data_IF_697464144568
#
_entry.id   IF_697464144568
#
_cell.length_a   1.000
_cell.length_b   1.000
_cell.length_c   1.000
_cell.angle_alpha   90.00
_cell.angle_beta   90.00
_cell.angle_gamma   90.00
#
_symmetry.space_group_name_H-M   'P 1'
#
loop_
_entity.id
_entity.type
_entity.pdbx_description
1 polymer ?
#
# COMPACT_ATOMS: atom_id res chain seq x y z
N UNK A 1 -0.52 20.85 17.65
CA UNK A 1 -1.60 19.80 18.63
C UNK A 1 -2.88 19.36 18.27
N UNK A 2 -2.66 18.57 17.30
CA UNK A 2 -3.51 17.38 16.72
C UNK A 2 -2.84 15.91 16.75
N UNK A 3 -2.36 15.76 17.92
CA UNK A 3 -1.99 13.93 18.69
C UNK A 3 -3.60 13.75 19.43
N UNK A 4 -4.59 13.13 18.42
CA UNK A 4 -5.84 12.62 18.99
C UNK A 4 -6.03 11.30 18.46
N UNK A 5 -4.96 10.19 19.22
CA UNK A 5 -4.79 8.89 18.71
C UNK A 5 -4.97 8.59 20.04
N UNK A 6 -5.56 6.97 20.26
CA UNK A 6 -5.65 6.85 21.86
C UNK A 6 -7.00 7.40 22.33
N UNK A 7 -8.31 6.56 21.80
CA UNK A 7 -9.48 6.79 22.64
C UNK A 7 -10.52 7.29 22.71
N UNK A 8 -10.35 8.52 22.09
CA UNK A 8 -11.63 9.40 21.49
C UNK A 8 -13.05 8.60 21.67
N UNK A 9 -14.14 8.51 23.19
CA UNK A 9 -15.21 8.70 23.19
C UNK A 9 -15.47 6.93 23.55
N UNK A 10 -15.03 5.85 23.20
CA UNK A 10 -16.15 4.55 23.37
C UNK A 10 -15.36 3.94 24.43
N UNK A 11 -16.19 3.06 25.12
CA UNK A 11 -15.83 2.23 26.45
C UNK A 11 -15.58 0.95 26.26
N UNK A 12 -14.40 0.67 25.70
CA UNK A 12 -14.01 -1.25 25.89
C UNK A 12 -14.73 -1.89 26.93
N UNK A 13 -15.38 -3.23 26.88
CA UNK A 13 -14.77 -3.87 27.96
C UNK A 13 -14.69 -5.52 27.63
N UNK A 14 -13.50 -5.33 28.37
CA UNK A 14 -12.21 -6.88 28.01
C UNK A 14 -13.09 -7.43 29.28
N UNK A 15 -14.12 -8.01 29.42
CA UNK A 15 -14.53 -9.13 30.60
C UNK A 15 -15.01 -9.87 30.44
N UNK A 16 -14.33 -11.26 30.44
CA UNK A 16 -15.02 -12.36 30.75
C UNK A 16 -16.07 -12.38 31.34
N UNK A 17 -17.37 -13.13 31.37
CA UNK A 17 -18.13 -12.60 32.27
C UNK A 17 -18.87 -13.88 33.08
N UNK A 18 -18.37 -14.23 34.72
CA UNK A 18 -19.19 -15.34 35.65
C UNK A 18 -19.77 -14.59 36.47
N UNK A 19 -20.18 -13.45 36.74
CA UNK A 19 -20.78 -12.49 37.78
C UNK A 19 -21.91 -11.39 37.53
N UNK A 20 -23.03 -11.50 38.23
CA UNK A 20 -23.87 -10.36 38.15
C UNK A 20 -23.69 -8.81 37.93
N UNK A 21 -22.39 -8.22 38.67
CA UNK A 21 -21.48 -7.24 38.35
C UNK A 21 -21.30 -6.67 37.14
N UNK A 22 -20.81 -7.71 36.50
CA UNK A 22 -20.23 -7.59 35.16
C UNK A 22 -21.08 -7.46 33.92
N UNK A 23 -22.29 -8.13 34.17
CA UNK A 23 -23.64 -7.77 33.52
C UNK A 23 -24.09 -6.66 33.59
N UNK A 24 -24.10 -5.67 34.47
CA UNK A 24 -24.43 -4.21 34.58
C UNK A 24 -23.48 -3.31 34.30
N UNK A 25 -22.51 -3.46 34.48
CA UNK A 25 -21.18 -3.00 33.58
C UNK A 25 -21.46 -3.10 31.91
N UNK A 26 -21.57 -4.02 31.55
CA UNK A 26 -21.62 -4.40 30.03
C UNK A 26 -22.87 -3.84 29.38
N UNK A 27 -24.24 -3.35 29.96
CA UNK A 27 -25.14 -2.55 29.78
C UNK A 27 -24.67 -1.19 29.66
N UNK A 28 -24.04 -0.47 31.27
CA UNK A 28 -23.70 0.84 31.42
C UNK A 28 -22.80 0.93 30.38
N UNK A 29 -21.91 0.64 29.57
CA UNK A 29 -21.26 0.57 28.37
C UNK A 29 -21.83 0.46 27.15
N UNK A 30 -22.36 -0.43 27.03
CA UNK A 30 -23.62 -0.27 25.86
C UNK A 30 -24.58 0.58 25.67
N UNK A 31 -25.01 1.31 26.85
CA UNK A 31 -25.96 2.25 26.57
C UNK A 31 -24.90 3.42 26.35
N UNK A 32 -23.69 3.74 26.94
CA UNK A 32 -22.98 4.74 27.06
C UNK A 32 -22.44 5.06 25.32
N UNK A 33 -22.17 3.54 24.77
CA UNK A 33 -21.49 3.47 23.12
C UNK A 33 -23.04 3.95 22.37
N UNK A 34 -24.00 2.98 22.13
CA UNK A 34 -25.27 3.75 21.72
C UNK A 34 -25.25 5.06 22.00
N UNK A 35 -25.28 6.05 22.60
CA UNK A 35 -25.76 7.22 22.83
C UNK A 35 -23.82 8.07 22.38
N UNK A 36 -23.38 7.52 22.31
CA UNK A 36 -21.76 8.47 22.19
C UNK A 36 -21.40 8.27 20.62
N UNK A 37 -21.76 6.91 20.13
CA UNK A 37 -21.32 6.91 18.32
C UNK A 37 -22.26 8.02 17.40
N UNK A 38 -23.66 8.47 17.80
CA UNK A 38 -24.05 9.31 16.84
C UNK A 38 -22.88 10.56 16.63
N UNK A 39 -22.88 10.92 17.74
CA UNK A 39 -21.94 11.91 18.36
C UNK A 39 -20.08 12.12 17.69
N UNK A 40 -19.88 10.93 17.92
CA UNK A 40 -18.52 10.57 17.69
C UNK A 40 -18.62 10.28 16.23
N UNK A 41 -19.75 9.72 15.17
CA UNK A 41 -20.09 10.12 13.82
C UNK A 41 -20.03 10.84 12.86
N UNK A 42 -20.45 12.33 13.38
CA UNK A 42 -21.11 13.21 13.09
C UNK A 42 -19.70 14.12 13.54
N UNK A 43 -19.24 14.20 14.47
CA UNK A 43 -17.95 14.65 15.04
C UNK A 43 -16.70 13.99 13.49
N UNK A 44 -16.53 12.78 13.52
CA UNK A 44 -15.54 12.41 12.41
C UNK A 44 -16.12 12.94 11.13
N UNK A 45 -17.25 13.01 10.47
CA UNK A 45 -17.32 13.05 9.50
C UNK A 45 -17.30 14.92 8.83
N UNK A 46 -17.74 15.67 10.19
CA UNK A 46 -17.01 17.10 9.72
C UNK A 46 -15.26 17.06 9.80
N UNK A 47 -14.77 16.33 10.59
CA UNK A 47 -13.17 17.01 10.50
C UNK A 47 -12.47 15.90 9.00
N UNK A 48 -13.46 15.17 8.79
CA UNK A 48 -12.71 14.38 7.75
C UNK A 48 -13.34 14.89 6.28
N UNK A 49 -14.07 15.19 6.08
CA UNK A 49 -14.82 15.37 4.96
C UNK A 49 -15.03 17.23 4.91
N UNK A 50 -15.72 17.91 6.01
CA UNK A 50 -16.41 18.97 5.34
C UNK A 50 -14.81 20.09 5.99
N UNK A 51 -14.13 20.23 7.09
CA UNK A 51 -13.10 20.96 6.82
C UNK A 51 -12.10 21.18 5.77
N UNK A 52 -12.09 19.41 5.39
CA UNK A 52 -10.94 19.96 4.34
C UNK A 52 -11.83 20.39 2.99
N UNK A 53 -12.85 19.76 2.88
CA UNK A 53 -13.50 20.06 1.75
C UNK A 53 -13.81 22.13 1.33
N UNK A 54 -13.90 22.45 2.44
CA UNK A 54 -13.66 24.00 2.82
C UNK A 54 -12.70 24.73 2.64
N UNK A 55 -11.51 23.88 3.07
CA UNK A 55 -10.15 24.09 2.83
C UNK A 55 -9.60 24.35 1.65
N UNK A 56 -10.28 22.92 0.67
CA UNK A 56 -9.36 23.00 -0.73
C UNK A 56 -10.27 23.83 -1.92
N UNK A 57 -11.29 24.23 -1.15
CA UNK A 57 -12.69 24.87 -2.17
C UNK A 57 -11.93 26.42 -2.01
N UNK A 58 -11.65 27.05 -0.84
CA UNK A 58 -11.39 28.34 -0.46
C UNK A 58 -9.78 28.49 -0.92
N UNK A 59 -8.65 27.69 -1.33
CA UNK A 59 -7.31 27.32 -1.70
C UNK A 59 -7.31 27.35 -3.15
N UNK A 60 -8.27 26.76 -3.53
CA UNK A 60 -8.82 26.92 -4.97
C UNK A 60 -9.33 28.37 -5.44
N UNK A 61 -10.53 29.39 -4.81
CA UNK A 61 -10.40 30.35 -4.85
C UNK A 61 -9.17 31.38 -4.99
N UNK A 62 -8.46 31.42 -3.79
CA UNK A 62 -7.33 31.98 -3.36
C UNK A 62 -6.22 32.19 -4.41
N UNK A 63 -6.24 30.61 -5.27
CA UNK A 63 -5.28 30.40 -6.22
C UNK A 63 -5.49 30.75 -7.57
N UNK A 64 -7.12 31.28 -7.57
CA UNK A 64 -7.67 31.76 -8.97
C UNK A 64 -6.98 33.32 -9.12
N UNK A 65 -6.90 34.33 -7.71
CA UNK A 65 -6.84 35.12 -7.58
C UNK A 65 -5.66 35.90 -7.81
N UNK A 66 -4.31 34.57 -7.75
CA UNK A 66 -2.87 35.16 -7.66
C UNK A 66 -2.03 34.28 -8.68
N UNK A 67 -2.06 34.10 -9.80
CA UNK A 67 -1.51 33.48 -11.11
C UNK A 67 -0.06 34.29 -10.76
N UNK A 68 0.42 34.77 -10.06
CA UNK A 68 2.15 35.63 -10.45
C UNK A 68 3.03 35.06 -9.63
N UNK A 69 2.25 34.35 -8.83
CA UNK A 69 3.87 33.88 -7.70
C UNK A 69 4.50 32.24 -8.41
N UNK A 70 5.61 32.44 -8.50
CA UNK A 70 6.42 31.31 -9.12
C UNK A 70 6.60 30.13 -8.26
N UNK A 71 6.31 29.26 -9.07
CA UNK A 71 6.62 27.52 -9.00
C UNK A 71 7.78 27.51 -7.80
N UNK A 72 7.41 26.41 -7.15
CA UNK A 72 8.10 26.11 -6.16
C UNK A 72 9.31 25.29 -6.70
N UNK A 73 10.82 25.55 -6.27
CA UNK A 73 12.00 24.59 -6.11
C UNK A 73 12.22 24.38 -4.75
N UNK A 74 12.77 22.84 -5.22
CA UNK A 74 13.12 22.29 -3.47
C UNK A 74 14.91 22.25 -3.61
N UNK A 75 15.33 23.20 -2.95
CA UNK A 75 16.86 23.71 -2.52
C UNK A 75 16.92 22.73 -1.75
N UNK A 76 16.57 21.53 -0.99
CA UNK A 76 16.84 20.40 -0.40
C UNK A 76 17.04 19.45 -1.15
N UNK A 77 16.32 19.19 -2.77
CA UNK A 77 16.64 18.34 -3.50
C UNK A 77 16.70 18.53 -4.54
N UNK A 78 17.83 19.25 -5.40
CA UNK A 78 17.83 19.76 -6.42
C UNK A 78 17.70 19.15 -7.64
N UNK A 79 17.43 20.11 -8.58
CA UNK A 79 17.27 18.94 -10.21
C UNK A 79 18.68 18.86 -10.74
N UNK A 80 19.41 18.04 -10.34
CA UNK A 80 20.50 17.78 -10.57
C UNK A 80 21.30 16.52 -10.22
N UNK A 81 22.18 16.35 -10.68
CA UNK A 81 23.47 14.93 -10.60
C UNK A 81 23.12 14.31 -9.31
N UNK A 82 23.27 15.51 -8.14
CA UNK A 82 23.57 15.11 -6.90
C UNK A 82 22.16 14.19 -6.28
N UNK A 83 20.93 15.00 -7.05
CA UNK A 83 19.86 14.45 -6.14
C UNK A 83 19.34 12.63 -6.80
N UNK A 84 20.15 12.48 -8.26
CA UNK A 84 20.64 11.64 -8.59
C UNK A 84 21.07 10.22 -8.46
N UNK A 85 22.10 10.35 -7.55
CA UNK A 85 23.30 9.95 -7.00
C UNK A 85 24.08 9.19 -7.86
N UNK A 86 24.79 7.95 -7.52
CA UNK A 86 25.20 7.02 -8.75
C UNK A 86 24.47 5.79 -8.83
N UNK A 87 23.84 5.99 -10.06
CA UNK A 87 22.88 4.77 -10.30
C UNK A 87 23.62 4.14 -11.21
N UNK A 88 23.23 2.51 -11.69
CA UNK A 88 23.27 1.77 -12.03
C UNK A 88 23.63 1.96 -13.42
N UNK A 89 22.19 2.43 -13.58
CA UNK A 89 21.82 2.21 -15.01
C UNK A 89 22.51 3.31 -15.84
N UNK A 90 22.53 3.28 -17.03
CA UNK A 90 23.47 3.23 -18.16
C UNK A 90 23.52 5.07 -18.30
N UNK A 91 24.98 5.61 -18.91
CA UNK A 91 25.48 6.91 -18.84
C UNK A 91 24.69 7.65 -19.71
N UNK A 92 23.49 7.51 -19.94
CA UNK A 92 22.12 8.71 -20.71
C UNK A 92 22.04 9.96 -20.10
N UNK A 93 22.31 11.07 -20.74
CA UNK A 93 21.76 12.18 -20.05
C UNK A 93 20.60 12.40 -19.84
N UNK A 94 20.33 13.07 -18.48
CA UNK A 94 19.28 12.86 -17.57
C UNK A 94 19.12 14.62 -17.81
N UNK A 95 17.95 15.17 -18.21
CA UNK A 95 17.13 16.29 -18.27
C UNK A 95 15.82 16.10 -16.89
N UNK A 96 15.88 16.99 -16.08
CA UNK A 96 14.57 17.48 -15.34
C UNK A 96 13.88 18.70 -15.92
N UNK A 97 12.83 17.96 -16.10
CA UNK A 97 11.35 18.58 -16.63
C UNK A 97 10.39 18.43 -15.34
N UNK A 98 9.50 19.83 -15.52
CA UNK A 98 8.36 20.28 -14.92
C UNK A 98 7.37 19.10 -15.44
N UNK A 99 6.43 18.61 -15.09
CA UNK A 99 5.07 17.96 -15.08
C UNK A 99 3.91 19.25 -15.50
N UNK A 100 4.25 19.88 -16.87
CA UNK A 100 3.45 20.68 -17.21
C UNK A 100 2.04 20.34 -18.28
N UNK A 101 1.26 20.79 -18.22
CA UNK A 101 0.39 19.79 -19.38
C UNK A 101 -1.31 20.12 -18.76
N UNK A 102 -2.63 20.65 -19.41
CA UNK A 102 -3.55 20.73 -18.71
C UNK A 102 -4.12 19.37 -18.47
N UNK A 103 -3.85 18.32 -18.55
CA UNK A 103 -4.81 17.53 -18.75
C UNK A 103 -3.68 16.41 -17.24
N UNK A 104 -3.16 16.88 -17.31
CA UNK A 104 -2.45 16.10 -15.49
C UNK A 104 -3.12 16.52 -14.56
N UNK A 105 -3.59 14.97 -13.59
CA UNK A 105 -4.17 15.33 -12.52
C UNK A 105 -3.19 14.90 -11.42
N UNK A 106 -3.32 14.65 -9.96
CA UNK A 106 -2.42 13.98 -9.17
C UNK A 106 -3.13 12.56 -9.16
N UNK A 107 -4.57 12.38 -9.12
CA UNK A 107 -5.02 11.37 -8.95
C UNK A 107 -6.16 11.27 -10.02
N UNK A 108 -5.82 10.78 -11.68
CA UNK A 108 -6.69 10.90 -12.46
C UNK A 108 -7.56 9.63 -12.52
N UNK A 109 -8.52 9.71 -11.72
CA UNK A 109 -9.71 8.43 -11.47
C UNK A 109 -9.76 7.39 -10.76
N UNK A 110 -8.61 7.80 -10.07
CA UNK A 110 -8.15 6.90 -8.50
C UNK A 110 -6.70 6.59 -8.15
N UNK A 111 -6.58 5.28 -7.71
CA UNK A 111 -5.09 5.19 -7.56
C UNK A 111 -5.45 3.57 -7.83
N UNK A 112 -5.08 3.09 -9.00
CA UNK A 112 -4.93 1.36 -9.54
C UNK A 112 -3.34 0.76 -9.30
N UNK A 113 -3.59 -0.32 -9.11
CA UNK A 113 -1.87 -1.14 -9.33
C UNK A 113 -1.25 -0.88 -10.50
N UNK A 114 -2.38 -0.75 -11.78
CA UNK A 114 -1.93 -0.46 -12.99
C UNK A 114 -1.05 0.34 -13.69
N UNK A 115 -0.99 1.66 -12.31
CA UNK A 115 -0.57 2.71 -12.89
C UNK A 115 0.71 2.81 -12.77
N UNK A 116 1.20 2.00 -11.46
CA UNK A 116 2.51 1.30 -11.58
C UNK A 116 3.64 0.76 -12.36
N UNK A 117 3.98 1.67 -13.67
CA UNK A 117 5.28 0.82 -14.01
C UNK A 117 6.54 1.40 -13.83
N UNK A 118 7.49 0.27 -13.52
CA UNK A 118 8.66 0.35 -13.69
C UNK A 118 9.64 1.43 -14.64
N UNK A 119 10.69 1.74 -14.27
CA UNK A 119 11.60 2.24 -15.99
C UNK A 119 13.10 2.10 -14.99
N UNK A 120 13.90 3.07 -15.54
CA UNK A 120 14.97 2.13 -15.71
C UNK A 120 15.84 1.86 -14.43
N UNK A 121 14.92 2.55 -13.13
CA UNK A 121 15.96 1.89 -11.57
C UNK A 121 15.83 0.89 -11.19
N UNK A 122 16.43 0.20 -10.54
CA UNK A 122 16.41 -0.77 -9.88
C UNK A 122 15.59 -1.49 -8.59
N UNK A 123 14.49 -0.62 -8.75
CA UNK A 123 13.44 -0.06 -7.45
C UNK A 123 12.10 -1.08 -7.19
N UNK A 124 12.30 -2.24 -8.40
CA UNK A 124 11.43 -2.65 -8.38
C UNK A 124 10.53 -3.08 -7.00
N UNK A 125 11.32 -3.25 -5.94
CA UNK A 125 11.00 -3.66 -4.52
C UNK A 125 9.76 -2.50 -4.12
N UNK A 126 10.18 -1.64 -4.04
CA UNK A 126 9.14 0.01 -3.84
C UNK A 126 8.40 -0.21 -4.62
N UNK A 127 8.39 -0.30 -5.62
CA UNK A 127 7.39 -0.17 -6.75
C UNK A 127 5.95 -1.00 -6.40
N UNK A 128 6.70 -2.70 -6.19
CA UNK A 128 5.67 -3.77 -6.03
C UNK A 128 4.94 -3.16 -4.48
N UNK A 129 5.74 -2.98 -3.23
CA UNK A 129 5.10 -2.57 -2.32
C UNK A 129 4.18 -1.01 -2.33
N UNK A 130 4.31 -0.55 -3.23
CA UNK A 130 3.17 0.41 -3.38
C UNK A 130 2.16 -0.14 -4.17
N UNK A 131 2.30 -0.94 -5.21
CA UNK A 131 1.29 -1.62 -6.27
C UNK A 131 0.38 -2.37 -4.81
N UNK A 132 0.81 -3.10 -4.27
CA UNK A 132 0.19 -3.86 -3.19
C UNK A 132 -0.60 -2.84 -2.14
N UNK A 133 0.04 -1.82 -1.62
CA UNK A 133 -0.73 -0.77 -1.05
C UNK A 133 -2.09 -0.11 -1.84
N UNK A 134 -2.04 -0.35 -3.26
CA UNK A 134 -2.61 0.40 -4.69
C UNK A 134 -4.12 -0.58 -4.16
N UNK A 135 -4.19 -1.61 -3.81
CA UNK A 135 -5.53 -3.04 -3.36
C UNK A 135 -6.08 -2.60 -2.37
N UNK A 136 -5.81 -1.13 -1.68
CA UNK A 136 -6.78 -1.10 -0.32
C UNK A 136 -7.03 0.55 -0.45
N UNK A 137 -8.14 0.78 -0.87
CA UNK A 137 -9.05 1.82 -1.13
C UNK A 137 -8.41 3.19 0.06
N UNK A 138 -8.11 4.40 -0.77
CA UNK A 138 -6.94 5.33 -0.10
C UNK A 138 -6.20 5.24 0.80
N UNK A 139 -5.47 4.20 0.73
CA UNK A 139 -4.21 3.99 1.14
C UNK A 139 -2.95 4.66 1.11
N UNK A 140 -2.43 4.71 -0.18
CA UNK A 140 -1.79 5.78 -1.05
C UNK A 140 -2.11 7.05 -0.98
N UNK A 141 -3.11 7.54 -1.45
CA UNK A 141 -4.06 8.63 -0.45
C UNK A 141 -3.30 9.51 0.33
N UNK A 142 -3.52 8.30 1.18
CA UNK A 142 -3.18 9.09 2.67
C UNK A 142 -1.65 9.45 2.72
N UNK A 143 -0.94 8.98 1.81
CA UNK A 143 0.77 9.47 2.07
C UNK A 143 0.56 10.87 1.71
N UNK A 144 -0.04 11.29 0.62
CA UNK A 144 -0.24 13.11 0.08
C UNK A 144 -1.04 13.51 1.21
N UNK A 145 -0.63 14.91 1.46
CA UNK A 145 -0.82 15.77 1.94
C UNK A 145 -2.39 16.85 1.12
N UNK A 146 -1.32 16.85 -0.04
CA UNK A 146 -1.93 17.53 -1.37
C UNK A 146 -2.90 16.42 -1.62
N UNK A 147 -4.32 17.37 -2.17
CA UNK A 147 -4.96 16.29 -2.76
C UNK A 147 -5.85 16.56 -3.99
N UNK A 148 -4.59 17.20 -4.93
CA UNK A 148 -4.93 18.04 -6.08
C UNK A 148 -4.11 18.17 -6.42
N UNK A 149 -3.47 18.74 -7.90
CA UNK A 149 -2.47 19.05 -8.48
C UNK A 149 -1.87 20.77 -8.28
N UNK A 150 -1.41 20.72 -7.97
CA UNK A 150 -0.89 21.59 -7.35
C UNK A 150 -0.16 23.16 -7.55
N UNK A 151 -0.73 24.23 -8.65
CA UNK A 151 -0.67 24.97 -9.81
C UNK A 151 0.85 25.11 -9.46
N UNK A 152 1.50 25.25 -8.48
CA UNK A 152 2.72 26.07 -7.93
C UNK A 152 4.01 24.75 -7.55
N UNK A 153 3.27 23.39 -8.33
CA UNK A 153 4.11 22.78 -7.91
C UNK A 153 5.43 21.95 -7.18
N UNK A 154 4.36 22.21 -6.06
CA UNK A 154 4.55 21.79 -4.18
C UNK A 154 3.74 20.83 -3.95
N UNK A 155 4.21 19.48 -3.51
CA UNK A 155 3.92 18.41 -2.57
C UNK A 155 4.40 17.96 -1.84
N UNK A 156 3.58 17.60 -1.11
CA UNK A 156 3.80 16.90 0.50
C UNK A 156 3.51 15.52 0.45
N UNK A 157 4.17 15.04 0.97
CA UNK A 157 4.43 13.73 1.12
C UNK A 157 4.79 12.86 2.40
N UNK A 158 3.58 12.20 2.90
CA UNK A 158 4.21 11.51 4.63
C UNK A 158 4.81 10.06 4.30
N UNK A 159 6.07 10.14 4.67
CA UNK A 159 6.07 8.28 5.04
C UNK A 159 7.00 8.60 6.67
N UNK A 160 6.73 7.48 6.75
CA UNK A 160 7.17 6.91 8.29
C UNK A 160 8.80 6.39 8.49
N UNK A 161 9.28 7.28 9.31
CA UNK A 161 10.98 6.82 9.56
C UNK A 161 11.10 5.64 10.29
N UNK A 162 11.15 4.65 10.36
CA UNK A 162 12.00 3.07 11.01
C UNK A 162 12.64 3.52 11.75
N UNK A 163 13.70 4.25 11.64
CA UNK A 163 14.58 4.77 12.35
C UNK A 163 14.41 5.63 13.34
N UNK A 164 13.69 6.11 13.48
CA UNK A 164 13.21 7.16 14.02
C UNK A 164 12.23 7.73 14.70
N UNK A 165 11.38 6.04 14.59
CA UNK A 165 9.71 5.76 14.49
C UNK A 165 9.06 7.26 14.66
N UNK A 166 8.84 7.45 13.58
CA UNK A 166 7.82 8.57 13.41
C UNK A 166 7.75 9.16 12.30
N UNK A 167 6.81 9.94 11.95
CA UNK A 167 6.09 10.41 10.43
C UNK A 167 6.86 11.88 10.03
N UNK A 168 7.46 11.60 8.85
CA UNK A 168 8.07 12.77 8.63
C UNK A 168 7.26 13.29 7.18
N UNK A 169 7.54 14.93 6.71
CA UNK A 169 6.63 15.49 5.84
C UNK A 169 7.81 15.69 4.72
N UNK A 170 7.66 14.80 3.69
CA UNK A 170 8.45 15.36 2.62
C UNK A 170 8.21 16.02 1.72
N UNK A 171 8.38 17.65 1.28
CA UNK A 171 8.16 18.68 0.15
C UNK A 171 8.99 18.17 -0.38
N UNK A 172 8.62 18.08 -1.63
CA UNK A 172 9.17 17.79 -3.28
C UNK A 172 8.22 19.00 -4.17
N UNK A 173 9.24 19.08 -5.19
CA UNK A 173 8.45 19.97 -6.21
C UNK A 173 7.89 19.15 -7.76
N UNK A 174 7.57 19.77 -8.69
CA UNK A 174 7.01 18.55 -9.78
C UNK A 174 8.09 18.67 -11.21
N UNK A 175 9.84 19.08 -10.64
CA UNK A 175 10.48 18.57 -11.42
C UNK A 175 11.05 16.79 -11.38
N UNK A 176 10.66 16.14 -12.83
CA UNK A 176 11.38 14.79 -12.80
C UNK A 176 12.39 14.68 -13.80
N UNK A 177 13.10 13.81 -13.44
CA UNK A 177 13.90 12.84 -14.19
C UNK A 177 13.12 12.48 -15.67
N UNK A 178 14.00 12.47 -16.87
CA UNK A 178 13.74 12.46 -18.44
C UNK A 178 14.89 11.94 -18.91
N UNK A 179 14.99 10.72 -19.68
CA UNK A 179 15.31 10.14 -20.38
C UNK A 179 14.86 10.49 -21.92
N UNK A 180 15.81 10.70 -22.76
CA UNK A 180 14.81 10.38 -24.12
C UNK A 180 13.56 11.12 -24.24
N UNK A 181 13.13 11.96 -23.34
CA UNK A 181 11.47 12.62 -23.37
C UNK A 181 10.71 12.09 -22.78
N UNK A 182 10.99 11.28 -21.76
CA UNK A 182 10.45 10.15 -20.69
C UNK A 182 10.69 10.39 -19.60
N UNK A 183 10.08 9.93 -18.91
CA UNK A 183 10.19 9.87 -17.45
C UNK A 183 11.52 8.73 -17.35
N UNK A 184 12.43 8.61 -16.16
CA UNK A 184 13.76 8.07 -16.46
C UNK A 184 13.16 6.76 -15.81
N UNK A 185 12.64 7.08 -14.25
CA UNK A 185 12.58 5.99 -13.26
C UNK A 185 10.87 5.74 -13.45
N UNK A 186 10.45 5.65 -12.24
CA UNK A 186 8.83 5.27 -12.63
C UNK A 186 8.14 6.12 -13.86
N UNK A 187 7.35 5.45 -14.10
CA UNK A 187 6.36 5.67 -15.59
C UNK A 187 5.19 5.86 -14.95
N UNK A 188 4.43 7.25 -15.13
CA UNK A 188 2.64 7.29 -15.06
C UNK A 188 2.53 6.27 -16.19
N UNK A 189 1.01 5.74 -15.72
CA UNK A 189 -0.01 5.64 -16.41
C UNK A 189 -0.87 6.54 -17.15
N UNK A 190 -1.15 6.73 -18.42
CA UNK A 190 -1.88 7.62 -18.28
C UNK A 190 -1.70 9.24 -17.72
N UNK A 191 -2.33 10.63 -17.63
CA UNK A 191 -2.11 11.24 -17.25
C UNK A 191 -1.49 11.55 -15.67
N UNK A 192 -1.33 10.59 -15.12
CA UNK A 192 -1.42 10.73 -13.10
C UNK A 192 0.17 10.72 -12.97
N UNK A 193 0.40 12.25 -11.62
CA UNK A 193 1.48 12.32 -10.67
C UNK A 193 1.80 11.56 -10.31
N UNK A 194 0.60 11.33 -9.39
CA UNK A 194 1.30 10.28 -8.35
C UNK A 194 2.14 9.34 -7.84
N UNK A 195 2.57 8.62 -8.95
CA UNK A 195 3.85 7.64 -9.02
C UNK A 195 5.06 8.29 -9.15
N UNK A 196 5.01 9.00 -9.93
CA UNK A 196 6.18 9.89 -10.01
C UNK A 196 6.78 10.80 -8.68
N UNK A 197 5.41 11.43 -8.23
CA UNK A 197 5.96 12.39 -6.94
C UNK A 197 6.14 11.44 -6.09
N UNK A 198 5.31 10.15 -6.21
CA UNK A 198 5.46 9.05 -4.62
C UNK A 198 7.66 9.05 -4.63
N UNK A 199 7.79 8.23 -5.70
CA UNK A 199 9.11 7.72 -5.65
C UNK A 199 10.19 8.65 -5.42
N UNK A 200 10.05 10.40 -6.01
CA UNK A 200 10.68 11.13 -6.04
C UNK A 200 10.69 11.51 -4.59
N UNK A 201 9.54 11.81 -3.58
CA UNK A 201 9.14 11.60 -2.56
C UNK A 201 10.33 10.57 -1.26
N UNK A 202 10.65 9.41 -1.48
CA UNK A 202 11.28 8.25 -1.39
C UNK A 202 12.75 8.39 -1.74
N UNK A 203 13.51 8.72 -2.92
CA UNK A 203 14.65 9.08 -3.20
C UNK A 203 14.78 10.22 -2.54
N UNK A 204 14.00 11.67 -1.98
CA UNK A 204 14.77 12.67 -1.43
C UNK A 204 15.07 11.77 0.12
N UNK A 205 14.14 11.11 0.44
CA UNK A 205 14.12 10.90 1.92
C UNK A 205 15.13 10.03 2.66
N UNK A 206 15.84 9.09 1.02
CA UNK A 206 16.67 8.02 1.32
C UNK A 206 18.19 9.05 1.17
N UNK A 207 17.88 10.07 0.72
CA UNK A 207 19.16 10.99 -0.04
C UNK A 207 19.11 11.39 -1.35
N UNK A 208 18.45 10.22 -2.01
CA UNK A 208 18.77 10.94 -4.10
C UNK A 208 18.07 9.28 -4.28
N UNK A 209 17.96 9.25 -5.95
CA UNK A 209 17.40 8.09 -6.28
C UNK A 209 18.20 6.75 -6.32
N UNK A 210 19.65 6.59 -6.44
CA UNK A 210 20.61 5.87 -6.35
C UNK A 210 20.33 5.14 -4.87
N UNK A 211 19.96 5.93 -4.02
CA UNK A 211 20.07 5.23 -2.29
C UNK A 211 18.51 4.47 -2.39
N UNK A 212 17.61 4.87 -3.47
CA UNK A 212 16.35 3.60 -3.81
C UNK A 212 16.88 2.18 -4.85
N UNK A 213 17.68 2.21 -5.06
CA UNK A 213 18.33 1.08 -6.09
C UNK A 213 18.74 0.01 -4.78
N UNK A 214 17.34 -1.13 -5.05
CA UNK A 214 17.45 -2.57 -4.31
C UNK A 214 16.96 -1.93 -2.69
N UNK A 215 16.40 -3.21 -2.13
CA UNK A 215 15.62 -3.10 -0.69
C UNK A 215 14.92 -3.87 -0.59
N UNK A 216 14.23 -3.59 0.87
CA UNK A 216 13.07 -5.02 1.27
C UNK A 216 11.39 -4.24 0.97
N UNK A 217 11.19 -4.91 0.48
CA UNK A 217 9.48 -4.44 0.37
C UNK A 217 8.74 -4.34 1.60
N UNK A 218 9.04 -5.08 3.04
CA UNK A 218 8.82 -5.33 4.22
C UNK A 218 8.57 -3.35 4.32
N UNK A 219 10.18 -3.06 4.37
CA UNK A 219 10.75 -1.98 4.52
C UNK A 219 9.61 -1.06 3.97
N UNK A 220 9.43 -0.93 2.75
CA UNK A 220 8.75 0.07 1.57
C UNK A 220 7.24 -0.25 2.71
N UNK A 221 7.05 -1.32 2.88
CA UNK A 221 5.23 -1.28 3.96
C UNK A 221 5.54 -0.16 4.94
N UNK A 222 6.18 -0.85 6.05
CA UNK A 222 6.35 -0.04 7.07
C UNK A 222 6.73 1.81 6.68
N UNK A 223 7.47 1.82 5.62
CA UNK A 223 7.55 3.76 5.19
C UNK A 223 6.23 4.07 5.02
N UNK A 224 5.24 3.29 4.44
CA UNK A 224 4.58 4.01 4.02
C UNK A 224 3.21 4.04 5.54
N UNK A 225 3.18 2.59 5.93
CA UNK A 225 1.67 2.71 6.85
C UNK A 225 2.30 3.27 8.07
N UNK A 226 3.55 2.65 8.73
CA UNK A 226 4.21 3.08 10.05
C UNK A 226 3.37 2.30 11.10
N UNK A 227 3.02 0.63 10.06
CA UNK A 227 2.42 -0.37 10.46
C UNK A 227 3.53 -1.73 10.47
N UNK A 228 3.43 -2.46 11.56
CA UNK A 228 3.91 -3.59 11.96
C UNK A 228 4.03 -4.41 10.86
N UNK A 229 5.24 -5.34 10.01
CA UNK A 229 5.20 -5.74 9.24
C UNK A 229 6.44 -7.48 9.46
N UNK A 230 6.48 -8.46 8.61
CA UNK A 230 6.67 -9.61 9.25
C UNK A 230 6.87 -10.20 7.63
N UNK A 231 8.32 -10.87 7.55
CA UNK A 231 8.57 -11.58 6.37
C UNK A 231 8.83 -12.67 6.63
N UNK A 232 8.97 -13.56 5.60
CA UNK A 232 8.27 -14.74 5.30
C UNK A 232 9.63 -15.33 4.39
N UNK A 233 10.38 -16.72 4.05
CA UNK A 233 11.76 -16.95 2.98
C UNK A 233 11.64 -18.58 3.10
N UNK A 234 11.06 -18.84 2.35
CA UNK A 234 11.26 -20.43 1.94
C UNK A 234 12.32 -21.04 1.79
N UNK A 235 12.70 -21.69 2.82
CA UNK A 235 13.99 -22.51 2.47
C UNK A 235 13.91 -23.95 2.36
N UNK A 236 15.50 -24.04 1.82
CA UNK A 236 15.04 -25.42 0.99
C UNK A 236 15.18 -27.25 1.10
N UNK A 237 14.02 -26.73 2.08
CA UNK A 237 13.46 -28.05 2.77
C UNK A 237 12.25 -27.72 2.34
N UNK A 238 11.64 -26.73 1.85
CA UNK A 238 10.56 -26.18 1.45
C UNK A 238 9.69 -25.70 2.55
N UNK A 239 10.44 -25.51 4.02
CA UNK A 239 9.13 -24.87 5.19
C UNK A 239 10.07 -23.19 4.89
N UNK A 240 8.95 -22.81 5.34
CA UNK A 240 8.84 -20.87 5.79
C UNK A 240 9.52 -20.57 7.52
N UNK A 241 10.37 -19.66 6.84
CA UNK A 241 11.14 -19.03 8.30
C UNK A 241 10.49 -17.57 7.92
N UNK A 242 10.57 -17.64 9.35
CA UNK A 242 10.33 -15.59 9.86
C UNK A 242 11.43 -14.78 10.20
N UNK A 243 11.44 -13.50 9.41
CA UNK A 243 12.11 -12.67 9.76
C UNK A 243 11.83 -11.68 10.29
N UNK A 244 12.09 -11.03 11.68
CA UNK A 244 12.24 -9.74 12.03
C UNK A 244 12.92 -8.71 11.72
N UNK A 245 11.85 -8.07 10.66
CA UNK A 245 13.01 -6.84 10.13
C UNK A 245 12.96 -5.50 11.50
N UNK A 246 14.26 -5.05 11.74
CA UNK A 246 14.74 -4.33 13.13
C UNK A 246 15.52 -3.24 12.00
N UNK A 247 15.95 -2.09 12.55
CA UNK A 247 16.48 -0.85 12.33
C UNK A 247 18.07 -1.17 12.88
N UNK A 248 18.54 -0.97 12.61
CA UNK A 248 20.32 -0.83 12.96
C UNK A 248 20.14 -0.31 13.56
N UNK A 249 21.01 -0.37 15.05
CA UNK A 249 21.45 1.13 15.75
C UNK A 249 22.75 1.54 15.37
N UNK A 250 22.71 3.02 15.68
CA UNK A 250 23.49 3.98 15.01
C UNK A 250 23.65 4.31 13.77
N UNK A 251 22.59 3.97 12.84
CA UNK A 251 23.08 4.56 11.52
C UNK A 251 21.82 5.49 11.20
N UNK A 252 22.92 6.64 11.03
CA UNK A 252 21.64 7.87 10.33
C UNK A 252 20.77 7.45 8.94
N UNK A 253 21.48 6.06 8.42
CA UNK A 253 20.96 5.52 6.99
C UNK A 253 19.76 5.73 7.05
N UNK A 254 18.25 5.76 6.55
CA UNK A 254 16.79 5.48 7.22
C UNK A 254 16.67 3.94 6.85
N UNK A 255 17.11 3.65 5.86
CA UNK A 255 16.69 2.10 5.05
C UNK A 255 17.81 1.12 6.16
N UNK A 256 18.55 1.52 6.50
CA UNK A 256 19.71 1.10 7.57
C UNK A 256 19.18 -0.74 8.37
N UNK A 257 18.36 -1.05 8.17
CA UNK A 257 17.21 -2.39 8.79
C UNK A 257 17.97 -3.75 8.28
N UNK A 258 17.99 -4.44 8.93
CA UNK A 258 18.90 -6.17 9.02
C UNK A 258 16.92 -6.99 9.36
N UNK A 259 17.38 -7.84 8.71
CA UNK A 259 16.34 -9.24 8.73
C UNK A 259 17.03 -10.38 10.07
N UNK A 260 15.79 -10.33 10.82
CA UNK A 260 17.03 -11.55 11.63
C UNK A 260 15.68 -12.64 11.77
N UNK A 261 16.33 -13.70 12.09
CA UNK A 261 15.89 -15.05 12.16
C UNK A 261 14.87 -15.11 13.47
N UNK A 262 13.55 -15.37 13.07
CA UNK A 262 12.97 -15.19 14.78
C UNK A 262 13.26 -16.70 15.37
N UNK A 263 13.58 -17.66 14.82
CA UNK A 263 13.49 -19.17 14.95
C UNK A 263 12.06 -19.56 15.43
N UNK A 264 11.14 -19.30 14.38
CA UNK A 264 9.83 -19.44 14.17
C UNK A 264 9.58 -19.99 12.63
N UNK A 265 9.29 -21.44 12.07
CA UNK A 265 9.05 -21.98 11.55
C UNK A 265 8.28 -22.76 11.45
N UNK A 266 7.44 -23.03 9.56
CA UNK A 266 6.00 -23.22 9.17
C UNK A 266 6.46 -24.04 8.53
N UNK A 267 5.55 -24.95 8.13
CA UNK A 267 5.22 -26.33 7.24
C UNK A 267 4.62 -25.44 6.13
N UNK A 268 4.51 -25.79 4.62
CA UNK A 268 4.21 -25.46 3.79
C UNK A 268 2.45 -25.12 3.96
N UNK A 269 1.67 -26.49 4.91
CA UNK A 269 0.22 -26.34 5.17
C UNK A 269 0.39 -24.79 6.35
N UNK A 270 1.03 -24.68 7.43
CA UNK A 270 0.60 -23.82 8.37
C UNK A 270 1.05 -22.61 7.67
N UNK A 271 1.82 -22.35 6.60
CA UNK A 271 2.25 -21.04 6.21
C UNK A 271 0.88 -20.95 5.01
N UNK A 272 0.40 -21.49 4.75
CA UNK A 272 -1.15 -21.78 3.51
C UNK A 272 -2.07 -20.93 5.08
N UNK A 273 -2.09 -21.48 6.36
CA UNK A 273 -3.30 -20.84 7.02
C UNK A 273 -2.89 -20.11 7.57
N UNK A 274 -1.90 -19.86 7.86
CA UNK A 274 -1.60 -18.18 8.03
C UNK A 274 -1.55 -17.03 7.60
N UNK A 275 -1.34 -17.58 6.29
CA UNK A 275 -1.76 -16.67 5.15
C UNK A 275 -3.54 -16.45 4.57
N UNK A 276 -3.91 -17.37 5.46
CA UNK A 276 -5.68 -17.02 5.08
C UNK A 276 -6.12 -16.18 6.37
N UNK A 277 -4.89 -16.31 7.47
CA UNK A 277 -5.33 -15.34 8.58
C UNK A 277 -5.16 -14.28 8.14
N UNK A 278 -4.15 -13.71 7.82
CA UNK A 278 -3.63 -12.46 7.20
C UNK A 278 -4.30 -11.82 6.10
N UNK A 279 -4.91 -12.53 5.17
CA UNK A 279 -5.87 -12.23 4.21
C UNK A 279 -7.13 -11.60 5.40
N UNK A 280 -8.16 -12.74 5.96
CA UNK A 280 -9.21 -12.26 6.90
C UNK A 280 -9.13 -11.28 7.66
N UNK A 281 -7.60 -10.45 8.26
CA UNK A 281 -7.29 -8.97 8.94
C UNK A 281 -7.09 -7.92 7.97
N UNK A 282 -7.37 -8.33 7.03
CA UNK A 282 -7.22 -7.09 5.61
C UNK A 282 -5.45 -6.62 5.74
N UNK A 283 -4.62 -7.68 6.08
CA UNK A 283 -3.35 -7.16 6.30
C UNK A 283 -2.88 -7.08 4.47
N UNK A 284 -1.86 -6.21 4.41
CA UNK A 284 -1.26 -6.22 2.92
C UNK A 284 -0.14 -6.89 2.58
N UNK A 285 -1.00 -8.00 1.72
CA UNK A 285 0.14 -9.19 1.18
C UNK A 285 1.40 -8.79 0.11
N UNK A 286 2.48 -9.15 0.08
CA UNK A 286 3.15 -9.12 -0.81
C UNK A 286 4.13 -10.60 -1.35
N UNK A 287 4.56 -10.90 -2.64
CA UNK A 287 5.01 -12.34 -2.59
C UNK A 287 6.35 -11.68 -3.53
N UNK A 288 7.58 -12.23 -3.02
CA UNK A 288 8.86 -12.21 -4.04
C UNK A 288 9.61 -13.79 -4.95
N UNK A 289 9.07 -13.36 -6.45
CA UNK A 289 8.93 -14.72 -6.91
C UNK A 289 10.91 -15.56 -7.05
N UNK A 290 10.95 -16.45 -7.33
CA UNK A 290 12.34 -16.73 -7.50
C UNK A 290 13.10 -16.31 -8.73
N UNK A 291 14.10 -16.35 -8.22
CA UNK A 291 15.23 -15.80 -9.69
C UNK A 291 15.95 -14.53 -9.39
N UNK A 292 16.60 -14.51 -10.17
CA UNK A 292 16.91 -13.21 -10.68
C UNK A 292 16.39 -11.86 -12.08
N UNK A 293 15.80 -10.98 -11.71
CA UNK A 293 15.31 -10.13 -12.34
C UNK A 293 16.40 -9.88 -13.69
N UNK A 294 16.41 -9.89 -14.72
CA UNK A 294 16.97 -9.19 -15.90
C UNK A 294 16.17 -8.62 -16.87
N UNK A 295 15.36 -7.89 -16.52
CA UNK A 295 14.45 -7.29 -17.13
C UNK A 295 14.70 -6.17 -17.82
N UNK A 296 15.53 -5.30 -17.28
CA UNK A 296 16.20 -4.13 -17.31
C UNK A 296 17.73 -4.21 -18.49
N UNK A 297 18.52 -5.71 -18.31
CA UNK A 297 19.28 -6.21 -19.71
C UNK A 297 18.65 -6.67 -20.49
N UNK A 298 17.71 -7.61 -20.46
CA UNK A 298 17.51 -8.08 -21.67
C UNK A 298 15.80 -8.27 -22.19
N UNK A 299 15.17 -6.97 -21.38
CA UNK A 299 13.64 -7.19 -21.59
C UNK A 299 13.00 -8.02 -21.24
N UNK A 300 11.54 -7.60 -21.11
CA UNK A 300 10.88 -8.30 -20.07
C UNK A 300 10.53 -9.35 -21.45
N UNK A 301 11.57 -10.74 -21.04
CA UNK A 301 10.97 -11.92 -21.53
C UNK A 301 9.71 -12.87 -21.11
N UNK A 302 8.61 -13.36 -22.35
CA UNK A 302 7.33 -13.73 -21.56
C UNK A 302 7.92 -15.43 -21.55
N UNK A 303 8.66 -15.72 -21.40
CA UNK A 303 9.27 -17.50 -21.49
C UNK A 303 9.36 -17.84 -20.15
N UNK A 304 8.37 -18.90 -20.78
CA UNK A 304 7.66 -20.11 -19.79
C UNK A 304 7.26 -19.96 -18.29
N UNK A 305 5.87 -20.12 -17.45
CA UNK A 305 5.21 -20.35 -16.78
C UNK A 305 4.66 -18.60 -16.49
N UNK A 306 4.36 -17.98 -17.04
CA UNK A 306 3.96 -16.52 -16.75
C UNK A 306 4.30 -15.68 -16.05
N UNK A 307 5.35 -16.53 -14.87
CA UNK A 307 5.86 -15.21 -13.49
C UNK A 307 7.36 -15.02 -13.57
N UNK A 308 7.29 -13.83 -13.86
CA UNK A 308 8.57 -12.92 -13.79
C UNK A 308 9.34 -13.37 -12.83
N UNK A 309 11.00 -13.22 -12.94
CA UNK A 309 12.03 -14.40 -12.02
C UNK A 309 11.86 -12.57 -11.18
N UNK A 310 12.34 -13.02 -10.58
CA UNK A 310 13.21 -12.01 -9.04
C UNK A 310 12.55 -10.78 -9.06
N UNK A 311 10.70 -11.07 -9.03
CA UNK A 311 10.19 -9.92 -8.87
C UNK A 311 8.97 -9.65 -7.63
N UNK A 312 8.11 -8.75 -7.69
CA UNK A 312 7.40 -8.75 -6.60
C UNK A 312 5.72 -8.65 -6.41
N UNK A 313 4.65 -9.39 -6.30
CA UNK A 313 3.61 -9.64 -6.32
C UNK A 313 2.66 -9.29 -5.56
N UNK A 314 1.44 -8.54 -5.34
CA UNK A 314 1.04 -8.57 -4.47
C UNK A 314 0.17 -10.04 -4.79
N UNK A 315 -0.30 -10.58 -3.35
CA UNK A 315 -1.33 -11.59 -2.94
C UNK A 315 -2.57 -10.64 -2.53
N UNK A 316 -3.71 -10.89 -3.34
CA UNK A 316 -4.94 -10.12 -3.36
C UNK A 316 -5.61 -11.06 -1.80
N UNK A 317 -5.61 -12.55 -2.23
CA UNK A 317 -6.63 -13.03 -1.38
C UNK A 317 -5.80 -14.53 -1.15
N UNK A 318 -6.22 -15.03 -0.11
CA UNK A 318 -5.60 -16.63 -0.01
C UNK A 318 -6.79 -17.43 0.74
N UNK A 319 -7.17 -18.37 0.46
CA UNK A 319 -8.76 -19.43 0.54
C UNK A 319 -8.40 -20.65 0.21
N UNK A 320 -8.96 -21.49 1.27
CA UNK A 320 -9.15 -22.77 1.11
C UNK A 320 -10.76 -22.99 0.59
N UNK A 321 -10.89 -23.75 -0.56
CA UNK A 321 -12.30 -24.03 -0.74
C UNK A 321 -12.78 -24.89 -1.65
N UNK A 322 -13.32 -25.41 -0.94
CA UNK A 322 -14.35 -27.10 -1.85
C UNK A 322 -12.70 -27.79 -2.01
N UNK A 323 -11.82 -27.91 -1.07
CA UNK A 323 -10.53 -29.00 -1.00
C UNK A 323 -9.50 -28.38 -2.17
N UNK A 324 -9.75 -27.00 -2.45
CA UNK A 324 -8.87 -26.34 -3.49
C UNK A 324 -7.97 -25.21 -2.39
N UNK A 325 -6.99 -25.41 -2.51
CA UNK A 325 -6.16 -23.98 -1.45
C UNK A 325 -5.60 -22.97 -2.79
N UNK A 326 -6.18 -22.10 -3.34
CA UNK A 326 -5.80 -20.86 -3.64
C UNK A 326 -5.26 -19.52 -3.73
N UNK A 327 -4.58 -18.83 -4.40
CA UNK A 327 -4.33 -17.37 -3.96
C UNK A 327 -4.37 -16.49 -5.27
N UNK A 328 -5.40 -15.66 -4.98
CA UNK A 328 -5.16 -14.98 -6.27
C UNK A 328 -3.64 -13.44 -6.07
N UNK A 329 -3.57 -13.68 -7.01
CA UNK A 329 -2.05 -13.07 -7.32
C UNK A 329 -2.49 -11.64 -7.99
N UNK A 330 -1.10 -10.76 -8.26
CA UNK A 330 -1.61 -9.52 -9.24
C UNK A 330 -0.09 -9.54 -9.53
N UNK A 331 0.06 -9.06 -10.61
CA UNK A 331 1.50 -8.49 -11.47
C UNK A 331 1.32 -6.62 -11.32
N UNK A 332 2.06 -6.35 -11.03
CA UNK A 332 2.13 -4.74 -10.87
C UNK A 332 2.42 -4.24 -12.37
N UNK A 333 3.02 -4.83 -13.30
CA UNK A 333 3.50 -4.51 -14.59
C UNK A 333 2.00 -4.45 -15.57
N UNK A 334 0.36 -5.19 -14.89
CA UNK A 334 -0.70 -5.19 -15.48
C UNK A 334 -0.27 -6.26 -16.81
N UNK A 335 0.52 -7.15 -16.54
CA UNK A 335 0.41 -7.87 -17.68
C UNK A 335 1.69 -9.62 -17.21
N UNK A 336 1.82 -10.26 -17.90
CA UNK A 336 3.22 -11.51 -17.65
C UNK A 336 2.14 -12.04 -16.78
N UNK A 337 1.01 -13.03 -16.58
CA UNK A 337 0.33 -13.53 -15.46
C UNK A 337 0.29 -15.16 -15.67
N UNK A 338 0.06 -15.90 -14.75
CA UNK A 338 0.30 -17.69 -14.58
C UNK A 338 -0.60 -18.10 -16.00
N UNK A 339 0.37 -19.31 -16.28
CA UNK A 339 -0.79 -19.43 -17.26
C UNK A 339 -0.71 -21.04 -17.11
N UNK A 340 -0.46 -21.75 -15.59
CA UNK A 340 -0.47 -23.20 -15.91
C UNK A 340 -2.18 -23.28 -14.48
N UNK A 341 -2.27 -24.30 -13.86
CA UNK A 341 -3.15 -24.45 -13.59
C UNK A 341 -4.26 -23.55 -12.69
N UNK A 342 -5.46 -23.09 -13.11
CA UNK A 342 -6.13 -22.25 -12.61
C UNK A 342 -6.18 -20.92 -12.63
N UNK A 343 -4.87 -20.97 -13.91
CA UNK A 343 -5.12 -19.45 -14.60
C UNK A 343 -6.71 -18.70 -15.32
N UNK A 344 -6.38 -17.82 -16.08
CA UNK A 344 -7.33 -16.73 -16.24
C UNK A 344 -8.11 -17.87 -17.52
N UNK A 345 -6.74 -18.68 -18.52
CA UNK A 345 -7.78 -19.74 -19.82
C UNK A 345 -7.98 -21.29 -18.75
N UNK A 346 -7.37 -21.06 -18.23
CA UNK A 346 -7.29 -22.66 -17.73
C UNK A 346 -8.72 -23.50 -17.53
N UNK A 347 -8.51 -25.06 -17.78
CA UNK A 347 -9.84 -26.03 -17.86
C UNK A 347 -10.19 -26.10 -16.87
N UNK A 348 -9.16 -25.94 -15.31
CA UNK A 348 -9.76 -26.66 -14.39
C UNK A 348 -11.28 -25.55 -13.69
N UNK A 349 -11.15 -24.32 -14.17
CA UNK A 349 -12.15 -23.47 -13.95
C UNK A 349 -13.40 -24.96 -14.81
N UNK A 350 -13.76 -25.23 -15.69
CA UNK A 350 -14.80 -25.50 -16.33
C UNK A 350 -14.86 -27.12 -15.70
N UNK A 351 -14.24 -27.70 -15.41
CA UNK A 351 -13.85 -29.15 -15.12
C UNK A 351 -14.22 -28.82 -13.43
N UNK A 352 -14.54 -27.89 -12.58
CA UNK A 352 -14.61 -27.98 -11.31
C UNK A 352 -15.49 -26.24 -11.13
N UNK A 353 -16.63 -26.10 -11.70
CA UNK A 353 -17.39 -25.17 -11.94
C UNK A 353 -18.01 -24.72 -10.25
N UNK A 354 -18.31 -25.75 -9.58
CA UNK A 354 -18.18 -25.63 -7.75
C UNK A 354 -17.22 -24.53 -6.86
N UNK A 355 -15.99 -24.77 -7.41
CA UNK A 355 -14.43 -24.17 -7.07
C UNK A 355 -15.03 -22.81 -8.21
N UNK A 356 -14.99 -22.81 -9.27
CA UNK A 356 -15.06 -21.61 -9.74
C UNK A 356 -16.08 -20.36 -9.02
N UNK A 357 -17.02 -20.81 -8.94
CA UNK A 357 -18.76 -20.24 -7.88
C UNK A 357 -18.31 -20.02 -6.22
N UNK A 358 -17.04 -20.38 -6.22
CA UNK A 358 -16.69 -20.82 -4.49
C UNK A 358 -15.49 -19.21 -4.54
N UNK A 359 -14.72 -19.30 -5.54
CA UNK A 359 -13.80 -18.02 -5.59
C UNK A 359 -14.15 -16.88 -6.67
N UNK A 360 -15.56 -16.88 -6.62
CA UNK A 360 -16.55 -16.16 -7.58
C UNK A 360 -15.10 -15.70 -8.73
N UNK A 361 -14.77 -16.70 -9.42
CA UNK A 361 -14.00 -16.72 -11.08
C UNK A 361 -14.76 -16.35 -11.42
N UNK A 362 -14.22 -15.17 -12.67
CA UNK A 362 -14.80 -14.64 -13.95
C UNK A 362 -13.34 -15.05 -14.59
N UNK A 363 -13.26 -15.09 -16.14
CA UNK A 363 -12.90 -15.07 -16.80
C UNK A 363 -12.03 -13.59 -16.80
N UNK A 364 -10.74 -13.03 -16.57
CA UNK A 364 -10.52 -11.30 -16.73
C UNK A 364 -9.65 -11.59 -17.85
N UNK A 365 -9.96 -10.06 -18.59
CA UNK A 365 -8.79 -10.04 -19.83
C UNK A 365 -7.13 -9.67 -19.17
N UNK A 366 -6.22 -9.62 -19.52
CA UNK A 366 -4.96 -9.39 -19.08
C UNK A 366 -4.77 -8.38 -18.35
N UNK A 367 -5.34 -8.17 -17.04
CA UNK A 367 -5.48 -7.41 -16.51
C UNK A 367 -4.22 -7.50 -15.58
N UNK A 368 -3.23 -8.39 -15.36
CA UNK A 368 -1.98 -9.13 -14.47
C UNK A 368 -2.95 -9.29 -12.88
N UNK A 369 -4.15 -10.43 -13.11
CA UNK A 369 -4.66 -10.85 -12.32
C UNK A 369 -4.97 -12.10 -12.42
N UNK A 370 -4.15 -12.89 -11.45
CA UNK A 370 -4.26 -14.33 -11.99
C UNK A 370 -4.49 -15.39 -10.22
N UNK A 371 -5.61 -16.53 -10.71
CA UNK A 371 -5.33 -17.44 -9.86
C UNK A 371 -4.22 -18.36 -9.65
N UNK A 372 -3.72 -18.93 -8.56
CA UNK A 372 -2.70 -19.97 -8.41
C UNK A 372 -2.90 -20.82 -7.36
N UNK A 373 -2.67 -22.15 -7.65
CA UNK A 373 -2.95 -23.11 -6.38
C UNK A 373 -1.15 -22.94 -5.92
N UNK A 374 -1.51 -23.08 -4.56
CA UNK A 374 -0.81 -22.92 -3.12
C UNK A 374 0.61 -23.66 -3.71
N UNK A 375 0.73 -24.87 -4.14
CA UNK A 375 1.54 -25.74 -4.57
C UNK A 375 2.79 -25.05 -5.78
N UNK A 376 1.89 -24.75 -6.43
CA UNK A 376 2.67 -23.72 -7.47
C UNK A 376 3.25 -22.47 -6.79
N UNK A 377 2.47 -22.33 -6.20
CA UNK A 377 3.20 -20.97 -5.77
C UNK A 377 4.49 -20.93 -5.09
N UNK A 378 4.56 -22.33 -4.37
CA UNK A 378 5.66 -22.73 -3.52
C UNK A 378 7.03 -23.17 -4.26
N UNK A 379 6.34 -23.62 -5.84
CA UNK A 379 7.75 -23.98 -6.89
C UNK A 379 7.99 -22.45 -6.92
N UNK A 380 6.78 -21.31 -6.96
CA UNK A 380 8.07 -20.51 -7.75
C UNK A 380 8.42 -19.22 -6.99
N UNK A 381 7.65 -18.60 -5.89
CA UNK A 381 7.83 -17.55 -5.22
C UNK A 381 8.75 -18.57 -3.91
N UNK A 382 9.58 -17.49 -2.79
CA UNK A 382 10.21 -17.85 -2.29
C UNK A 382 10.23 -16.87 -0.75
N UNK A 383 9.55 -15.50 -1.15
CA UNK A 383 9.12 -14.84 -0.35
C UNK A 383 8.08 -14.18 0.01
N UNK A 384 7.36 -13.94 1.26
CA UNK A 384 6.08 -13.44 1.34
C UNK A 384 6.57 -11.97 2.80
N UNK A 385 6.14 -11.49 1.96
CA UNK A 385 6.09 -9.59 2.70
C UNK A 385 5.10 -9.96 3.34
N UNK A 386 4.70 -9.17 4.84
CA UNK A 386 3.03 -9.06 5.33
C UNK A 386 3.26 -7.60 5.90
N UNK A 387 2.25 -7.00 5.72
CA UNK A 387 2.37 -5.70 6.83
C UNK A 387 0.49 -5.37 7.26
N UNK A 388 0.26 -5.76 8.64
CA UNK A 388 -1.02 -5.59 9.41
C UNK A 388 -1.20 -4.10 9.37
N UNK A 389 -1.97 -3.85 8.93
CA UNK A 389 -2.49 -3.06 8.80
C UNK A 389 -3.28 -1.96 10.08
N UNK A 390 -3.47 -0.97 10.76
CA UNK A 390 -3.91 -0.05 11.23
C UNK A 390 -5.79 -0.07 10.02
N UNK A 391 -6.65 0.01 10.85
CA UNK A 391 -7.70 -0.29 10.03
C UNK A 391 -8.74 0.89 10.66
N UNK A 392 -8.41 1.96 10.80
CA UNK A 392 -9.07 3.01 12.05
C UNK A 392 -9.75 3.74 11.28
N UNK A 393 -10.65 4.90 12.02
CA UNK A 393 -11.34 6.39 11.87
C UNK A 393 -10.23 6.91 10.72
N UNK A 394 -8.42 7.36 11.33
CA UNK A 394 -7.83 7.86 10.83
C UNK A 394 -7.61 7.54 8.90
N UNK A 395 -8.18 6.50 8.80
CA UNK A 395 -7.92 5.85 7.32
C UNK A 395 -8.22 6.75 6.48
N UNK A 396 -9.87 8.03 6.83
CA UNK A 396 -10.73 7.61 6.28
C UNK A 396 -9.98 9.78 5.34
N UNK A 397 -10.04 9.26 3.97
CA UNK A 397 -9.28 11.05 3.49
C UNK A 397 -10.12 11.72 2.35
N UNK A 398 -10.57 13.28 2.23
CA UNK A 398 -11.09 13.43 1.25
C UNK A 398 -10.82 13.45 -0.22
N UNK A 399 -11.48 12.45 -1.06
CA UNK A 399 -10.81 12.22 -2.34
C UNK A 399 -11.36 13.42 -2.81
N UNK A 400 -10.61 14.06 -3.05
CA UNK A 400 -11.07 15.45 -4.86
C UNK A 400 -10.78 14.72 -5.61
N UNK A 401 -12.08 14.92 -6.38
CA UNK A 401 -12.29 14.88 -7.69
C UNK A 401 -11.79 15.65 -8.75
N UNK A 402 -10.47 15.50 -9.56
CA UNK A 402 -9.95 16.82 -10.13
C UNK A 402 -10.74 16.92 -11.81
N UNK A 403 -11.64 15.88 -12.26
CA UNK A 403 -12.37 15.93 -13.59
C UNK A 403 -13.32 16.82 -13.38
N UNK A 404 -14.01 17.27 -11.63
CA UNK A 404 -15.22 17.86 -11.93
C UNK A 404 -14.65 19.58 -11.42
N UNK A 405 -12.99 19.93 -11.47
CA UNK A 405 -12.43 21.10 -11.17
C UNK A 405 -12.86 21.80 -9.98
N UNK A 406 -13.34 22.70 -10.03
CA UNK A 406 -13.81 23.44 -8.78
C UNK A 406 -14.74 23.13 -7.77
N UNK A 407 -15.65 22.03 -8.13
CA UNK A 407 -16.53 21.45 -7.97
C UNK A 407 -15.94 19.71 -7.22
N UNK A 408 -14.79 19.53 -7.45
CA UNK A 408 -14.42 18.11 -7.33
C UNK A 408 -13.82 18.20 -5.46
N UNK A 409 -13.96 18.69 -5.03
CA UNK A 409 -14.10 19.23 -3.06
C UNK A 409 -15.57 18.44 -2.72
N UNK A 410 -16.50 19.30 -3.42
CA UNK A 410 -17.38 19.19 -3.12
C UNK A 410 -17.84 17.67 -2.89
N UNK A 411 -18.16 17.08 -4.37
CA UNK A 411 -18.15 15.92 -5.16
C UNK A 411 -17.74 14.60 -4.03
N UNK A 412 -16.41 15.29 -3.91
CA UNK A 412 -15.80 14.22 -2.86
C UNK A 412 -16.27 13.88 -1.89
N UNK A 413 -16.64 15.43 -0.82
CA UNK A 413 -17.28 15.51 0.26
C UNK A 413 -18.74 14.27 0.51
N UNK A 414 -19.26 15.19 -0.50
CA UNK A 414 -20.90 14.14 -1.00
C UNK A 414 -20.84 12.76 -1.22
N UNK A 415 -19.56 11.98 -1.85
CA UNK A 415 -19.52 10.34 -2.07
C UNK A 415 -18.89 10.21 -0.76
N UNK A 416 -17.30 10.76 -0.17
CA UNK A 416 -17.61 10.22 1.13
C UNK A 416 -18.50 10.38 2.11
N UNK A 417 -19.40 11.45 2.59
CA UNK A 417 -20.10 11.64 3.37
C UNK A 417 -21.59 10.40 2.74
N UNK A 418 -21.33 9.82 2.12
CA UNK A 418 -22.49 8.68 1.52
C UNK A 418 -21.50 7.34 2.21
N UNK A 419 -20.56 7.51 1.95
CA UNK A 419 -19.98 6.53 2.06
C UNK A 419 -19.47 5.94 3.60
N UNK A 420 -19.24 7.21 4.27
CA UNK A 420 -19.36 6.64 5.72
C UNK A 420 -20.01 6.60 6.48
N UNK A 421 -21.88 7.24 6.37
CA UNK A 421 -22.87 7.25 7.18
C UNK A 421 -23.89 6.51 6.59
N UNK A 422 -24.07 6.48 5.39
CA UNK A 422 -24.73 5.86 4.57
C UNK A 422 -25.02 4.32 4.45
N UNK A 423 -23.26 3.85 3.64
CA UNK A 423 -22.55 2.77 3.63
C UNK A 423 -22.05 1.93 4.91
N UNK A 424 -22.47 3.13 5.72
CA UNK A 424 -22.22 2.42 7.69
C UNK A 424 -20.47 2.30 7.41
N UNK A 425 -19.88 2.81 6.55
CA UNK A 425 -18.29 2.78 6.42
C UNK A 425 -17.59 3.13 8.11
N UNK A 426 -18.35 4.05 8.06
CA UNK A 426 -17.64 4.92 9.35
C UNK A 426 -17.95 3.98 10.74
N UNK A 427 -19.11 3.58 10.66
CA UNK A 427 -19.89 2.83 12.01
C UNK A 427 -18.64 1.60 11.72
N UNK A 428 -18.43 0.47 11.14
CA UNK A 428 -17.90 -0.10 10.48
C UNK A 428 -16.23 0.46 11.55
N UNK A 429 -15.33 1.24 10.79
CA UNK A 429 -14.07 1.17 11.10
C UNK A 429 -14.06 2.15 12.62
N UNK A 430 -15.21 1.95 12.95
CA UNK A 430 -14.91 2.72 14.64
C UNK A 430 -15.22 1.50 15.28
N UNK A 431 -16.22 0.48 14.92
CA UNK A 431 -16.19 -1.04 15.84
C UNK A 431 -15.26 -1.84 15.26
N UNK A 432 -14.93 -2.47 14.56
CA UNK A 432 -14.06 -3.71 13.51
C UNK A 432 -12.99 -2.64 13.05
N UNK A 433 -12.73 -1.44 13.41
CA UNK A 433 -11.05 -0.99 13.19
C UNK A 433 -9.94 -1.78 14.05
N UNK A 434 -8.40 -1.99 13.62
CA UNK A 434 -8.26 -2.77 14.31
C UNK A 434 -6.62 -1.44 14.61
N UNK A 435 -5.79 -1.75 15.25
CA UNK A 435 -4.52 -0.97 15.24
C UNK A 435 -3.30 -2.42 15.24
N UNK A 436 -2.79 -1.92 14.27
CA UNK A 436 -1.17 -1.99 14.42
C UNK A 436 -0.64 -2.60 15.19
N UNK A 437 -0.34 -3.90 15.69
CA UNK A 437 0.89 -3.93 16.46
C UNK A 437 1.47 -5.36 16.81
N UNK A 438 2.46 -5.26 17.04
CA UNK A 438 3.25 -6.57 17.24
C UNK A 438 2.68 -7.57 17.82
N UNK A 439 1.84 -7.32 18.99
CA UNK A 439 0.92 -8.39 19.67
C UNK A 439 0.37 -8.64 18.38
N UNK A 440 -0.53 -8.19 18.00
CA UNK A 440 -1.74 -8.66 16.54
C UNK A 440 -0.59 -9.44 15.95
N UNK A 441 0.25 -9.14 15.30
CA UNK A 441 0.97 -9.90 14.41
C UNK A 441 1.20 -11.49 15.20
N UNK A 442 1.68 -11.20 16.54
CA UNK A 442 1.91 -12.62 17.25
C UNK A 442 0.44 -13.18 17.55
N UNK A 443 -0.06 -12.82 17.74
CA UNK A 443 -1.30 -13.19 18.10
C UNK A 443 -1.78 -14.13 17.13
N UNK A 444 -1.82 -13.30 15.55
CA UNK A 444 -2.64 -14.32 14.08
C UNK A 444 -1.79 -15.30 14.43
N UNK A 445 -0.08 -15.10 14.52
CA UNK A 445 1.18 -16.34 15.02
C UNK A 445 0.93 -17.40 15.58
N UNK A 446 0.63 -17.13 16.43
CA UNK A 446 0.26 -18.15 17.73
C UNK A 446 -0.76 -19.00 17.84
N UNK A 447 -1.76 -18.58 17.56
CA UNK A 447 -3.04 -19.43 17.71
C UNK A 447 -2.75 -21.03 16.42
N UNK A 448 -3.20 -21.81 17.19
CA UNK A 448 -2.66 -23.04 16.39
C UNK A 448 -1.38 -23.50 16.15
N UNK A 449 -0.13 -22.84 15.89
CA UNK A 449 0.60 -23.43 15.40
C UNK A 449 2.15 -23.85 16.76
N UNK A 450 1.44 -24.57 17.72
CA UNK A 450 1.93 -25.24 18.56
C UNK A 450 3.65 -26.05 17.73
N UNK A 451 4.98 -24.95 18.60
CA UNK A 451 5.66 -26.33 17.68
C UNK A 451 5.89 -27.42 18.67
N UNK A 452 5.84 -28.64 17.67
CA UNK A 452 5.89 -29.80 18.62
C UNK A 452 7.26 -30.37 18.66
#
# INVERSE_FOLDING_TARGET
MLGCDRQTCMIRSDAKCSSRRGCATKTIVCVANVIGTPWCLAFHAVVIYVFPCIYFSLEWFLFGLCRCCPKFEDRKFPASEASIGPIKASAKKIEWKRLDGDRLALFQGGVDASDVCQGALGNCWLLSAVACLCEFDGAVQHLFLDKQRNPRGKYRIRLYDVQASKWRVVAVDDRIPHINGKPAFSQPHGDELWVLLLEKAFAKFCGNYAAIESGAVVWAFEAMTGDSVACYKQQKNGEWEHLDMRPKEGSDDKRAVSLYHSGRVFTRDNMFELLCRYDGVEAVLGAGSRGEDHTLTRGRDEKRGGIVPGHAYSIISAAERKGVKLLKLRNPWGSFEWDGKWSDGSSEWKDRPDVARAFHYYKADDDGTFFMEWSDFCARFDSIDVCVRTTGMSEFVLQVDEKYGACGPTVGCCKGMCQFLCLCKGLWKMWCGKHSSDALVKDIERDGFSAE
#
